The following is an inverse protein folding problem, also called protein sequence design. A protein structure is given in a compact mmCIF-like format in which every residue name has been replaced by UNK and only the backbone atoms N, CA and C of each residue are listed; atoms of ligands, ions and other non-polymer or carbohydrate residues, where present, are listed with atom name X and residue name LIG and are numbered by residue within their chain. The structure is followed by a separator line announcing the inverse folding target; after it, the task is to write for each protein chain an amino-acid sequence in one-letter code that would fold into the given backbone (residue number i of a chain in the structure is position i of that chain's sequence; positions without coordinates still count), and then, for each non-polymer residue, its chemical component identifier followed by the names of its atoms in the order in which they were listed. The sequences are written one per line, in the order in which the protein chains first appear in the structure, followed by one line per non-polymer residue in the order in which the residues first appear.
data_IF_596942059067
#
_entry.id   IF_596942059067
#
_cell.length_a   1.000
_cell.length_b   1.000
_cell.length_c   1.000
_cell.angle_alpha   90.00
_cell.angle_beta   90.00
_cell.angle_gamma   90.00
#
_symmetry.space_group_name_H-M   'P 1'
#
loop_
_entity.id
_entity.type
_entity.pdbx_description
1 polymer ?
#
# COMPACT_ATOMS: atom_id res chain seq x y z
N UNK A 1 -4.02 3.12 26.42
CA UNK A 1 -5.30 2.12 25.03
C UNK A 1 -4.61 0.55 25.26
N UNK A 2 -5.52 -0.17 25.51
CA UNK A 2 -5.38 -1.46 25.52
C UNK A 2 -5.31 -2.07 24.29
N UNK A 3 -4.23 -2.47 23.46
CA UNK A 3 -3.99 -2.56 22.17
C UNK A 3 -4.09 -4.21 22.06
N UNK A 4 -4.05 -5.10 22.89
CA UNK A 4 -3.64 -6.64 22.78
C UNK A 4 -4.95 -6.91 22.20
N UNK A 5 -6.47 -6.32 21.46
CA UNK A 5 -7.13 -7.42 20.74
C UNK A 5 -6.66 -7.05 19.45
N UNK A 6 -6.06 -5.91 19.12
CA UNK A 6 -5.81 -5.48 17.83
C UNK A 6 -4.22 -6.07 17.55
N UNK A 7 -3.26 -6.28 18.90
CA UNK A 7 -2.08 -7.15 18.32
C UNK A 7 -2.95 -8.80 18.41
N UNK A 8 -3.58 -9.37 18.84
CA UNK A 8 -3.82 -10.51 18.85
C UNK A 8 -4.30 -10.84 17.40
N UNK A 9 -5.38 -10.01 17.01
CA UNK A 9 -5.52 -10.27 15.49
C UNK A 9 -4.36 -10.26 14.31
N UNK A 10 -3.56 -8.94 14.89
CA UNK A 10 -2.22 -9.12 13.76
C UNK A 10 -1.63 -10.25 13.82
N UNK A 11 -1.13 -10.86 15.26
CA UNK A 11 -0.28 -12.18 15.38
C UNK A 11 -1.28 -13.13 15.35
N UNK A 12 -2.49 -12.69 14.65
CA UNK A 12 -3.31 -14.33 14.06
C UNK A 12 -3.29 -14.28 12.34
N UNK A 13 -3.33 -13.06 11.95
CA UNK A 13 -2.96 -12.92 10.17
C UNK A 13 -1.38 -13.02 10.02
N UNK A 14 -0.29 -12.38 10.82
CA UNK A 14 0.98 -12.63 10.38
C UNK A 14 2.09 -12.95 11.32
N UNK A 15 1.57 -13.68 12.51
CA UNK A 15 2.19 -14.63 13.23
C UNK A 15 2.95 -15.76 12.47
N UNK A 16 1.74 -16.58 11.61
CA UNK A 16 2.95 -17.27 10.58
C UNK A 16 4.03 -17.17 10.21
N UNK A 17 4.42 -15.85 9.86
CA UNK A 17 6.51 -15.53 9.29
C UNK A 17 6.92 -14.93 10.12
N UNK A 18 6.52 -15.09 11.97
CA UNK A 18 7.26 -14.96 13.08
C UNK A 18 8.92 -15.01 13.35
N UNK A 19 8.58 -16.67 12.59
CA UNK A 19 10.39 -17.40 12.53
C UNK A 19 10.85 -16.46 11.50
N UNK A 20 10.46 -15.46 10.73
CA UNK A 20 11.60 -14.78 9.83
C UNK A 20 11.10 -13.40 10.06
N UNK A 21 11.63 -12.08 10.93
CA UNK A 21 11.34 -11.00 10.85
C UNK A 21 10.83 -10.24 9.31
N UNK A 22 11.75 -10.77 8.40
CA UNK A 22 12.24 -10.00 7.12
C UNK A 22 10.84 -10.91 6.28
N UNK A 23 10.39 -11.84 6.20
CA UNK A 23 8.90 -12.17 6.06
C UNK A 23 8.08 -11.21 6.59
N UNK A 24 8.15 -11.03 7.79
CA UNK A 24 6.77 -10.76 8.28
C UNK A 24 6.34 -9.12 8.18
N UNK A 25 7.43 -8.72 8.20
CA UNK A 25 7.63 -7.15 7.48
C UNK A 25 7.37 -6.88 5.94
N UNK A 26 7.53 -7.71 4.81
CA UNK A 26 6.94 -7.80 4.21
C UNK A 26 5.78 -7.92 3.48
N UNK A 27 5.33 -8.86 4.16
CA UNK A 27 4.08 -9.52 4.42
C UNK A 27 2.89 -8.14 4.60
N UNK A 28 3.33 -7.54 5.58
CA UNK A 28 2.92 -6.46 6.30
C UNK A 28 2.66 -5.74 5.28
N UNK A 29 3.80 -4.84 5.20
CA UNK A 29 3.98 -3.92 3.91
C UNK A 29 2.88 -3.92 2.40
N UNK A 30 3.41 -5.45 1.88
CA UNK A 30 2.25 -5.78 1.03
C UNK A 30 0.82 -5.88 1.32
N UNK A 31 0.19 -6.29 2.16
CA UNK A 31 -1.19 -6.25 2.69
C UNK A 31 -1.48 -5.03 2.77
N UNK A 32 -0.95 -3.65 3.48
CA UNK A 32 -0.70 -2.28 3.50
C UNK A 32 -0.89 -1.66 2.35
N UNK A 33 -0.40 -1.93 1.44
CA UNK A 33 0.04 -1.89 -0.17
C UNK A 33 -1.71 -2.21 -1.30
N UNK A 34 -1.50 -2.97 -0.46
CA UNK A 34 -2.87 -3.58 -1.36
C UNK A 34 -3.98 -3.28 -1.32
N UNK A 35 -4.26 -2.75 0.15
CA UNK A 35 -5.44 -1.84 0.75
C UNK A 35 -5.64 -0.81 -0.13
N UNK A 36 -4.19 -0.14 0.25
CA UNK A 36 -3.84 1.16 0.12
C UNK A 36 -4.28 1.59 -1.48
N UNK A 37 -3.84 0.58 -2.31
CA UNK A 37 -4.55 0.58 -4.22
C UNK A 37 -5.70 0.38 -4.20
N UNK A 38 -6.64 -0.48 -3.44
CA UNK A 38 -8.20 -0.69 -3.48
C UNK A 38 -8.93 0.64 -3.26
N UNK A 39 -8.55 1.09 -2.25
CA UNK A 39 -8.69 2.29 -1.68
C UNK A 39 -8.33 3.96 -2.63
N UNK A 40 -7.33 3.69 -3.25
CA UNK A 40 -6.90 4.57 -4.26
C UNK A 40 -7.93 4.42 -5.44
N UNK A 41 -8.21 3.22 -5.94
CA UNK A 41 -8.33 2.80 -7.34
C UNK A 41 -10.19 3.01 -7.10
N UNK A 42 -10.74 2.65 -6.23
CA UNK A 42 -12.00 3.00 -5.85
C UNK A 42 -12.79 3.87 -5.46
N UNK A 43 -11.98 5.08 -5.10
CA UNK A 43 -11.93 6.56 -5.11
C UNK A 43 -11.62 6.84 -6.08
N UNK A 44 -11.32 6.71 -7.40
CA UNK A 44 -11.23 7.04 -8.65
C UNK A 44 -10.56 8.35 -8.59
N UNK A 45 -11.49 9.21 -9.56
CA UNK A 45 -10.63 10.59 -9.50
C UNK A 45 -10.07 11.15 -8.48
N UNK A 46 -11.50 11.20 -7.18
CA UNK A 46 -10.60 11.49 -6.17
C UNK A 46 -9.28 11.60 -5.69
N UNK A 47 -9.02 10.36 -6.31
CA UNK A 47 -6.97 9.86 -5.53
C UNK A 47 -6.30 10.03 -6.64
N UNK A 48 -6.74 10.40 -7.51
CA UNK A 48 -5.94 10.96 -9.11
C UNK A 48 -4.91 12.08 -9.09
N UNK A 49 -3.61 11.83 -9.36
CA UNK A 49 -1.96 12.20 -8.74
C UNK A 49 -1.69 12.42 -7.47
N UNK A 50 -1.30 13.78 -7.28
CA UNK A 50 -0.53 13.68 -5.91
C UNK A 50 -1.48 13.66 -4.87
N UNK A 51 -2.65 12.97 -4.91
CA UNK A 51 -3.73 12.74 -3.37
C UNK A 51 -3.31 11.36 -3.12
N UNK A 52 -3.45 10.71 -3.92
CA UNK A 52 -3.46 9.33 -3.90
C UNK A 52 -1.76 8.74 -3.42
N UNK A 53 -0.81 9.18 -4.45
CA UNK A 53 0.17 9.71 -3.72
C UNK A 53 0.43 9.17 -2.13
N UNK A 54 -0.16 10.77 -1.62
CA UNK A 54 0.10 11.04 0.06
C UNK A 54 -0.64 9.93 0.79
N UNK A 55 -1.79 9.46 -0.25
CA UNK A 55 -2.03 8.41 0.54
C UNK A 55 -1.47 6.92 0.92
N UNK A 56 -0.99 7.02 -0.36
CA UNK A 56 0.48 5.94 -0.46
C UNK A 56 1.11 5.82 0.45
N UNK A 57 2.08 6.97 0.97
CA UNK A 57 3.03 6.94 1.38
C UNK A 57 2.67 7.28 2.98
N UNK A 58 1.15 7.70 3.08
CA UNK A 58 0.67 7.52 4.68
C UNK A 58 0.33 6.26 4.94
N UNK A 59 -0.23 5.28 4.52
CA UNK A 59 -0.43 4.12 4.60
C UNK A 59 0.76 3.02 4.51
N UNK A 60 1.86 3.64 3.79
CA UNK A 60 3.26 3.34 3.88
C UNK A 60 4.28 3.21 5.69
N UNK A 61 3.80 4.21 5.68
CA UNK A 61 3.99 4.81 7.31
C UNK A 61 3.48 4.58 8.64
N UNK A 62 2.28 4.09 8.18
CA UNK A 62 1.57 3.45 9.49
C UNK A 62 1.26 1.76 9.35
N UNK A 63 2.29 1.45 8.09
CA UNK A 63 2.65 -0.20 8.21
C UNK A 63 3.98 -0.30 8.70
N UNK A 64 5.01 0.48 8.95
CA UNK A 64 6.14 0.30 10.12
C UNK A 64 5.54 0.66 11.39
N UNK A 65 4.50 1.57 11.88
CA UNK A 65 3.50 1.57 13.22
C UNK A 65 3.59 0.32 13.26
N UNK A 66 2.68 -0.36 12.77
CA UNK A 66 2.02 -1.68 12.97
C UNK A 66 3.14 -3.02 12.81
N UNK A 67 4.14 -2.74 11.97
CA UNK A 67 5.51 -4.06 12.31
C UNK A 67 5.99 -3.26 13.64
N UNK A 68 6.09 -2.29 14.17
CA UNK A 68 7.02 -2.12 15.37
C UNK A 68 6.49 -1.69 16.60
N UNK A 69 5.19 -1.75 16.18
CA UNK A 69 4.16 -1.52 17.90
C UNK A 69 3.30 -2.72 17.99
N UNK A 70 3.09 -3.29 16.41
CA UNK A 70 1.34 -4.31 16.78
C UNK A 70 2.53 -6.09 17.00
N UNK A 71 2.84 -5.81 16.19
CA UNK A 71 3.98 -7.11 16.18
C UNK A 71 5.01 -7.13 16.78
N UNK A 72 5.56 -5.86 17.31
CA UNK A 72 6.89 -6.19 18.29
C UNK A 72 8.10 -6.29 17.60
N UNK A 73 8.43 -6.15 16.42
CA UNK A 73 9.70 -6.40 15.52
C UNK A 73 10.49 -5.64 15.69
N UNK A 74 11.89 -5.58 16.05
CA UNK A 74 12.81 -4.81 16.20
C UNK A 74 13.12 -4.41 15.19
N UNK A 75 14.05 -3.16 15.00
CA UNK A 75 14.66 -2.64 13.63
C UNK A 75 15.96 -3.41 14.21
N UNK A 76 16.59 -3.79 15.02
CA UNK A 76 18.32 -4.07 14.81
C UNK A 76 17.74 -5.95 14.34
N UNK A 77 16.73 -6.33 14.76
CA UNK A 77 16.65 -8.06 13.52
C UNK A 77 16.73 -8.07 12.54
N UNK A 78 15.76 -6.53 11.92
CA UNK A 78 16.25 -6.09 10.40
C UNK A 78 17.61 -5.68 9.99
N UNK A 79 18.47 -5.44 10.48
CA UNK A 79 19.84 -4.77 10.20
C UNK A 79 19.59 -3.41 10.52
N UNK A 80 18.63 -2.92 11.20
CA UNK A 80 18.82 -1.41 11.46
C UNK A 80 17.44 -0.68 11.06
N UNK A 81 17.17 0.22 11.41
CA UNK A 81 16.10 1.19 11.04
C UNK A 81 15.92 1.59 9.48
N UNK A 82 16.82 1.69 8.92
CA UNK A 82 16.76 2.05 7.70
C UNK A 82 16.73 1.34 6.12
N UNK A 83 17.32 -0.30 7.10
CA UNK A 83 16.69 -1.58 6.23
C UNK A 83 15.13 -1.72 6.76
N UNK A 84 14.77 -1.83 8.19
CA UNK A 84 13.13 -1.67 7.98
C UNK A 84 12.63 -0.63 7.55
N UNK A 85 13.14 0.35 7.18
CA UNK A 85 12.28 1.12 6.11
C UNK A 85 12.41 1.00 4.74
N UNK A 86 13.38 0.71 4.24
CA UNK A 86 13.98 0.51 2.51
C UNK A 86 13.78 -0.87 2.13
N UNK A 87 13.56 -1.77 3.06
CA UNK A 87 13.43 -3.33 2.75
C UNK A 87 11.79 -3.80 2.65
N UNK A 88 12.16 -3.90 1.13
CA UNK A 88 10.14 -3.99 0.18
C UNK A 88 9.64 -2.94 0.26
N UNK A 89 10.70 -1.43 0.04
CA UNK A 89 9.91 -0.44 0.10
C UNK A 89 9.41 -0.54 -1.85
N UNK A 90 10.42 -0.95 -2.26
CA UNK A 90 10.59 -1.41 -3.89
C UNK A 90 9.23 -2.06 -4.50
N UNK A 91 9.41 -3.16 -3.09
CA UNK A 91 7.58 -4.60 -4.08
C UNK A 91 6.89 -3.59 -3.78
N UNK A 92 6.91 -3.14 -2.29
CA UNK A 92 5.31 -2.50 -1.98
C UNK A 92 5.27 -1.54 -3.57
N UNK A 93 5.77 -0.09 -3.71
CA UNK A 93 5.26 0.60 -4.72
C UNK A 93 4.86 0.06 -5.81
N UNK A 94 5.90 -1.02 -6.35
CA UNK A 94 5.45 -1.96 -7.45
C UNK A 94 3.85 -1.80 -7.19
N UNK A 95 3.26 -3.20 -6.31
CA UNK A 95 2.66 -3.70 -5.92
C UNK A 95 1.14 -2.87 -6.06
N UNK A 96 1.89 -2.07 -5.30
CA UNK A 96 0.50 -0.93 -5.26
C UNK A 96 0.22 0.10 -6.40
N UNK A 97 1.22 0.93 -6.81
CA UNK A 97 1.07 1.35 -8.13
C UNK A 97 0.41 0.90 -9.43
N UNK A 98 0.73 -0.57 -9.73
CA UNK A 98 0.09 -1.48 -10.20
C UNK A 98 -1.50 -1.73 -10.08
N UNK A 99 -1.23 -2.42 -9.26
CA UNK A 99 -2.80 -2.35 -8.58
C UNK A 99 -3.73 -0.94 -8.70
N UNK A 100 -3.34 -0.05 -8.15
CA UNK A 100 -4.15 1.35 -8.67
C UNK A 100 -4.08 1.95 -9.89
N UNK A 101 -2.76 2.08 -10.79
CA UNK A 101 -3.17 1.93 -11.81
C UNK A 101 -4.69 0.82 -12.78
N UNK A 102 -4.37 -0.44 -12.58
CA UNK A 102 -5.64 -0.81 -13.28
C UNK A 102 -6.52 -0.55 -12.42
N UNK A 103 -6.77 -0.44 -11.36
CA UNK A 103 -8.47 0.07 -10.62
C UNK A 103 -8.62 1.47 -11.12
N UNK A 104 -7.58 1.97 -11.13
CA UNK A 104 -8.15 3.28 -12.06
C UNK A 104 -8.08 3.74 -13.33
N UNK A 105 -7.70 2.74 -14.08
CA UNK A 105 -8.01 2.50 -15.52
C UNK A 105 -9.88 2.27 -15.77
N UNK A 106 -10.28 1.15 -15.23
CA UNK A 106 -11.74 1.04 -14.92
C UNK A 106 -12.49 2.00 -14.63
N UNK A 107 -12.42 2.86 -13.93
CA UNK A 107 -12.85 4.05 -13.19
C UNK A 107 -13.17 5.02 -14.29
N UNK A 108 -12.38 4.76 -15.21
CA UNK A 108 -12.52 5.98 -16.25
C UNK A 108 -13.94 6.43 -17.14
N UNK A 109 -14.99 7.07 -16.61
CA UNK A 109 -15.89 7.14 -17.54
C UNK A 109 -15.86 7.51 -19.31
N UNK A 110 -17.11 6.71 -19.73
CA UNK A 110 -17.23 6.53 -20.84
C UNK A 110 -17.11 7.80 -21.95
N UNK A 111 -17.68 8.78 -21.24
CA UNK A 111 -17.62 9.82 -21.40
C UNK A 111 -16.25 10.47 -22.15
N UNK A 112 -15.62 10.46 -21.18
CA UNK A 112 -13.71 10.85 -21.76
C UNK A 112 -13.20 9.94 -22.20
N UNK A 113 -13.24 8.59 -22.63
CA UNK A 113 -12.91 7.81 -23.80
C UNK A 113 -13.51 8.32 -24.93
N UNK A 114 -14.98 9.33 -25.13
CA UNK A 114 -15.04 9.42 -26.08
C UNK A 114 -14.55 10.65 -26.68
N UNK A 115 -14.39 11.55 -25.85
CA UNK A 115 -13.37 13.08 -26.10
C UNK A 115 -11.87 12.37 -26.55
N UNK A 116 -11.33 11.25 -25.93
CA UNK A 116 -9.64 11.33 -26.03
C UNK A 116 -9.96 10.17 -27.73
N UNK A 117 -11.12 9.78 -28.03
CA UNK A 117 -11.14 9.16 -29.23
C UNK A 117 -11.87 10.26 -30.65
N UNK A 118 -11.59 11.01 -30.57
CA UNK A 118 -12.48 12.25 -31.41
C UNK A 118 -11.07 12.46 -32.69
N UNK A 119 -11.61 12.18 -33.73
CA UNK A 119 -10.43 12.25 -34.62
C UNK A 119 -10.51 14.08 -35.17
N UNK A 120 -9.07 14.73 -35.15
CA UNK A 120 -8.76 15.97 -35.11
C UNK A 120 -10.29 16.74 -35.93
N UNK A 121 -10.79 17.69 -35.61
CA UNK A 121 -11.71 18.62 -36.39
C UNK A 121 -11.15 19.04 -37.72
N UNK A 122 -11.05 18.11 -39.00
CA UNK A 122 -10.05 18.49 -40.37
C UNK A 122 -10.94 20.26 -40.62
N UNK A 123 -10.03 21.22 -40.79
CA UNK A 123 -10.21 22.41 -41.19
C UNK A 123 -11.66 22.60 -42.34
#
# INVERSE_FOLDING_TARGET
MDLTPLKNIFNRMFGKWADSPNDQQYYVKIFFGLISAIICGLGGQAFAGTRGVLLGFLIYIISLFVIRYLLDVEPEQLGGMQKMITNSLFSYLMLWTVIWTILYAFSIPAAALAIINQPPAMP
#
